data_IF_190889431840
#
_entry.id   IF_190889431840
#
_cell.length_a   1.000
_cell.length_b   1.000
_cell.length_c   1.000
_cell.angle_alpha   90.00
_cell.angle_beta   90.00
_cell.angle_gamma   90.00
#
_symmetry.space_group_name_H-M   'P 1'
#
loop_
_entity.id
_entity.type
_entity.pdbx_description
1 polymer ?
#
# COMPACT_ATOMS: atom_id res chain seq x y z
N UNK A 1 9.01 65.63 -4.28
CA UNK A 1 8.24 64.94 -3.46
C UNK A 1 8.57 63.55 -4.42
N UNK A 2 9.17 62.69 -2.64
CA UNK A 2 8.31 61.64 -1.80
C UNK A 2 7.56 60.29 -3.05
N UNK A 3 8.35 59.21 -2.63
CA UNK A 3 8.18 57.85 -1.72
C UNK A 3 7.24 57.10 -1.79
N UNK A 4 6.76 56.23 -2.46
CA UNK A 4 6.50 54.73 -1.81
C UNK A 4 6.97 53.84 -2.44
N UNK A 5 8.20 53.68 -1.73
CA UNK A 5 8.25 51.62 -1.73
C UNK A 5 7.35 51.05 -0.75
N UNK A 6 6.53 50.15 -1.05
CA UNK A 6 6.11 49.46 0.30
C UNK A 6 6.05 47.58 -0.83
N UNK A 7 7.20 46.78 -0.13
CA UNK A 7 7.30 45.68 -0.10
C UNK A 7 5.93 44.79 0.01
N UNK A 8 5.81 43.86 -0.61
CA UNK A 8 5.37 42.65 -0.06
C UNK A 8 5.69 41.05 -0.92
N UNK A 9 6.86 40.96 -0.34
CA UNK A 9 7.63 39.73 -1.36
C UNK A 9 6.06 38.77 -0.92
N UNK A 10 5.61 37.90 -1.86
CA UNK A 10 5.15 37.05 -1.80
C UNK A 10 5.71 36.11 -3.34
N UNK A 11 7.33 35.96 -2.83
CA UNK A 11 7.77 34.92 -3.69
C UNK A 11 6.86 33.42 -3.06
N UNK A 12 6.12 33.34 -4.03
CA UNK A 12 5.16 31.73 -3.47
C UNK A 12 6.70 30.45 -3.99
N UNK A 13 7.26 30.53 -2.43
CA UNK A 13 7.76 29.09 -2.44
C UNK A 13 7.04 28.42 -3.31
N UNK A 14 7.06 28.33 -4.44
CA UNK A 14 6.89 26.81 -5.14
C UNK A 14 8.04 25.98 -4.72
N UNK A 15 7.09 24.84 -3.30
CA UNK A 15 8.15 23.47 -3.13
C UNK A 15 8.21 23.55 -4.53
N UNK A 16 9.10 23.33 -5.22
CA UNK A 16 9.50 22.35 -6.41
C UNK A 16 9.72 21.02 -5.61
N UNK A 17 8.98 20.55 -5.70
CA UNK A 17 8.55 18.65 -5.04
C UNK A 17 9.43 18.08 -6.16
N UNK A 18 10.97 18.58 -5.75
CA UNK A 18 11.98 17.82 -6.42
C UNK A 18 12.05 16.40 -6.68
N UNK A 19 11.44 16.00 -7.77
CA UNK A 19 10.79 14.69 -8.11
C UNK A 19 11.78 13.33 -7.84
N UNK A 20 11.58 13.03 -6.78
CA UNK A 20 12.13 11.45 -6.66
C UNK A 20 11.50 10.53 -7.49
N UNK A 21 12.34 10.03 -8.12
CA UNK A 21 12.43 9.14 -9.08
C UNK A 21 11.40 8.05 -9.15
N UNK A 22 10.25 8.10 -10.04
CA UNK A 22 9.90 7.10 -11.31
C UNK A 22 8.82 5.76 -10.50
N UNK A 23 9.05 5.61 -9.12
CA UNK A 23 8.32 4.73 -8.44
C UNK A 23 6.70 4.93 -8.80
N UNK A 24 6.18 4.37 -10.03
CA UNK A 24 4.50 4.28 -10.22
C UNK A 24 3.90 4.06 -9.58
N UNK A 25 4.38 2.59 -8.37
CA UNK A 25 3.48 2.05 -7.99
C UNK A 25 2.86 0.64 -8.53
N UNK A 26 2.29 -0.13 -8.00
CA UNK A 26 1.77 -1.51 -8.73
C UNK A 26 1.30 -1.00 -9.25
N UNK A 27 0.87 -2.42 -10.70
CA UNK A 27 0.19 -2.28 -11.82
C UNK A 27 -1.10 -2.74 -11.74
N UNK A 28 -1.59 -1.44 -11.59
CA UNK A 28 -3.39 -1.90 -11.08
C UNK A 28 -4.17 -2.74 -12.63
N UNK A 29 -3.62 -2.26 -13.32
CA UNK A 29 -4.26 -3.31 -15.06
C UNK A 29 -4.17 -4.86 -14.98
N UNK A 30 -3.10 -4.67 -14.06
CA UNK A 30 -2.32 -6.39 -13.83
C UNK A 30 -3.31 -7.27 -12.44
N UNK A 31 -3.26 -6.03 -11.55
CA UNK A 31 -4.22 -6.65 -10.21
C UNK A 31 -5.77 -6.49 -11.05
N UNK A 32 -6.38 -5.93 -11.09
CA UNK A 32 -7.76 -5.59 -12.06
C UNK A 32 -7.74 -7.18 -12.93
N UNK A 33 -7.10 -7.34 -13.64
CA UNK A 33 -7.41 -8.45 -14.58
C UNK A 33 -7.13 -9.74 -14.45
N UNK A 34 -6.52 -9.79 -12.88
CA UNK A 34 -6.37 -11.00 -12.14
C UNK A 34 -7.92 -11.14 -11.18
N UNK A 35 -8.44 -10.01 -10.95
CA UNK A 35 -9.77 -9.73 -10.40
C UNK A 35 -10.89 -10.03 -10.83
N UNK A 36 -10.71 -9.50 -12.20
CA UNK A 36 -11.97 -9.75 -13.32
C UNK A 36 -12.24 -11.12 -14.15
N UNK A 37 -10.58 -11.65 -14.07
CA UNK A 37 -11.07 -13.45 -14.52
C UNK A 37 -12.21 -14.28 -13.65
N UNK A 38 -13.30 -13.96 -14.74
CA UNK A 38 -14.61 -15.10 -13.72
C UNK A 38 -14.05 -16.49 -14.67
N UNK A 39 -14.47 -17.62 -13.66
CA UNK A 39 -14.38 -17.75 -12.69
C UNK A 39 -12.80 -17.49 -11.79
N UNK A 40 -12.23 -16.75 -11.02
CA UNK A 40 -11.31 -16.51 -10.35
C UNK A 40 -11.00 -18.15 -9.48
N UNK A 41 -9.71 -18.96 -10.64
CA UNK A 41 -9.49 -19.91 -10.22
C UNK A 41 -8.43 -19.43 -9.20
N UNK A 42 -8.36 -20.13 -7.90
CA UNK A 42 -7.48 -20.40 -6.58
C UNK A 42 -5.96 -19.76 -7.01
N UNK A 43 -5.38 -20.17 -7.63
CA UNK A 43 -4.16 -19.17 -8.48
C UNK A 43 -3.70 -17.91 -9.24
N UNK A 44 -5.31 -17.18 -9.34
CA UNK A 44 -5.50 -16.01 -9.91
C UNK A 44 -5.50 -14.62 -8.69
N UNK A 45 -5.89 -15.09 -7.57
CA UNK A 45 -6.20 -14.68 -6.61
C UNK A 45 -4.74 -14.02 -5.19
N UNK A 46 -4.12 -15.59 -5.76
CA UNK A 46 -2.53 -15.08 -4.98
C UNK A 46 -1.84 -14.60 -6.34
N UNK A 47 -2.08 -14.50 -7.57
CA UNK A 47 -0.86 -13.39 -8.58
C UNK A 47 -1.50 -12.66 -8.45
N UNK A 48 -3.03 -11.77 -7.98
CA UNK A 48 -3.53 -10.71 -7.75
C UNK A 48 -2.79 -10.14 -6.67
N UNK A 49 -2.52 -10.89 -4.98
CA UNK A 49 -1.90 -10.58 -4.02
C UNK A 49 -0.71 -10.01 -4.32
N UNK A 50 0.23 -10.78 -4.97
CA UNK A 50 1.89 -10.62 -5.95
C UNK A 50 1.72 -9.65 -6.55
N UNK A 51 1.40 -9.35 -7.45
CA UNK A 51 1.27 -8.17 -8.82
C UNK A 51 0.80 -6.55 -7.53
N UNK A 52 -0.17 -6.55 -6.23
CA UNK A 52 -0.53 -5.52 -5.88
C UNK A 52 0.99 -5.30 -4.95
N UNK A 53 1.54 -6.83 -4.35
CA UNK A 53 2.86 -6.05 -3.50
C UNK A 53 4.37 -5.99 -4.13
N UNK A 54 3.94 -5.91 -5.67
CA UNK A 54 4.86 -5.79 -6.47
C UNK A 54 5.43 -4.13 -6.79
N UNK A 55 6.57 -3.67 -6.64
CA UNK A 55 6.65 -2.55 -6.66
C UNK A 55 6.20 -1.40 -5.91
N UNK A 56 6.02 -1.72 -4.54
CA UNK A 56 5.82 -0.61 -3.61
C UNK A 56 6.66 1.00 -3.61
N UNK A 57 5.35 1.98 -3.48
CA UNK A 57 6.26 2.92 -3.91
C UNK A 57 6.96 3.86 -2.05
N UNK A 58 7.76 2.74 -2.12
CA UNK A 58 8.66 3.19 -0.59
C UNK A 58 9.61 4.41 -0.72
N UNK A 59 9.97 4.74 -2.24
CA UNK A 59 11.24 5.86 -2.45
C UNK A 59 10.33 7.06 -2.81
N UNK A 60 8.94 7.15 -3.30
CA UNK A 60 8.32 8.19 -4.18
C UNK A 60 7.85 9.27 -2.24
N UNK A 61 7.32 10.25 -2.62
CA UNK A 61 7.50 11.56 -2.14
C UNK A 61 6.24 11.75 -2.08
N UNK A 62 5.30 11.66 -3.15
CA UNK A 62 4.00 11.51 -3.69
C UNK A 62 3.31 10.94 -2.93
N UNK A 63 1.92 11.57 -1.86
CA UNK A 63 1.35 10.84 -1.18
C UNK A 63 0.39 10.21 -2.02
N UNK A 64 -0.02 10.91 -3.10
CA UNK A 64 -1.06 10.24 -4.24
C UNK A 64 -0.85 9.16 -4.70
N UNK A 65 0.45 8.72 -4.82
CA UNK A 65 1.00 7.40 -5.55
C UNK A 65 1.22 6.26 -4.49
N UNK A 66 1.43 6.70 -3.12
CA UNK A 66 1.32 5.39 -1.71
C UNK A 66 -0.09 5.27 -1.80
N UNK A 67 -1.37 6.37 -1.86
CA UNK A 67 -2.78 6.25 -1.30
C UNK A 67 -2.84 5.33 -2.59
N UNK A 68 -2.78 5.26 -4.27
CA UNK A 68 -3.16 5.08 -4.94
C UNK A 68 -2.82 3.02 -4.76
N UNK A 69 -1.43 2.95 -4.29
CA UNK A 69 -1.00 1.59 -3.96
C UNK A 69 -1.71 0.95 -2.84
N UNK A 70 -1.40 1.62 -2.45
CA UNK A 70 -2.76 1.15 -0.52
C UNK A 70 -4.11 1.00 -1.07
N UNK A 71 -4.58 1.61 -1.91
CA UNK A 71 -6.11 1.14 -2.40
C UNK A 71 -6.10 0.18 -3.34
N UNK A 72 -5.09 -0.21 -4.41
CA UNK A 72 -4.69 -1.16 -5.18
C UNK A 72 -5.21 -2.80 -3.99
N UNK A 73 -3.72 -2.79 -3.30
CA UNK A 73 -3.55 -3.74 -2.39
C UNK A 73 -4.81 -3.58 -1.21
N UNK A 74 -6.12 -2.98 -0.74
CA UNK A 74 -6.60 -3.04 -0.32
C UNK A 74 -7.89 -3.68 -0.88
N UNK A 75 -8.09 -3.19 -1.89
CA UNK A 75 -8.78 -3.96 -3.40
C UNK A 75 -8.91 -5.40 -3.16
N UNK A 76 -7.83 -6.06 -3.30
CA UNK A 76 -7.17 -6.87 -3.47
C UNK A 76 -7.85 -7.78 -2.07
N UNK A 77 -6.99 -7.52 -0.78
CA UNK A 77 -7.54 -7.93 0.45
C UNK A 77 -8.71 -8.07 0.80
N UNK A 78 -9.77 -6.90 0.72
CA UNK A 78 -11.54 -6.96 0.99
C UNK A 78 -12.05 -8.37 -0.17
N UNK A 79 -11.42 -8.54 -1.26
CA UNK A 79 -11.99 -9.49 -2.23
C UNK A 79 -11.77 -10.94 -1.79
N UNK A 80 -10.83 -11.12 -0.96
CA UNK A 80 -10.47 -12.26 -0.39
C UNK A 80 -11.41 -12.98 0.29
N UNK A 81 -11.42 -14.14 0.17
CA UNK A 81 -12.41 -15.58 1.15
C UNK A 81 -11.30 -15.85 2.39
N UNK A 82 -11.91 -15.98 3.79
CA UNK A 82 -11.26 -16.04 5.10
C UNK A 82 -10.64 -17.08 4.88
N UNK A 83 -11.34 -18.19 4.17
CA UNK A 83 -10.30 -19.72 4.63
C UNK A 83 -9.38 -19.70 3.08
N UNK A 84 -9.19 -18.49 2.37
CA UNK A 84 -8.10 -18.53 1.09
C UNK A 84 -7.02 -17.24 1.94
N UNK A 85 -7.12 -16.75 2.46
CA UNK A 85 -6.05 -16.03 3.25
C UNK A 85 -4.62 -16.36 3.91
N UNK A 86 -4.73 -17.76 4.49
CA UNK A 86 -3.47 -18.59 4.74
C UNK A 86 -2.72 -19.16 4.01
N UNK A 87 -3.26 -19.63 3.00
CA UNK A 87 -2.63 -20.19 1.84
C UNK A 87 -2.00 -18.67 1.20
N UNK A 88 -2.41 -18.00 1.32
CA UNK A 88 -1.99 -16.80 -0.24
C UNK A 88 -0.89 -15.99 0.81
N UNK A 89 -0.72 -15.45 2.52
CA UNK A 89 -0.42 -15.69 3.35
C UNK A 89 1.45 -16.31 3.15
N UNK A 90 1.32 -17.44 3.25
CA UNK A 90 2.13 -18.66 3.26
C UNK A 90 3.09 -18.92 1.55
N UNK A 91 2.46 -18.29 0.67
CA UNK A 91 2.92 -18.05 -0.54
C UNK A 91 3.61 -16.83 -0.98
N UNK A 92 4.23 -16.21 0.18
CA UNK A 92 5.02 -14.75 0.32
C UNK A 92 5.79 -15.11 1.26
N UNK A 93 7.31 -14.42 0.60
CA UNK A 93 8.72 -14.98 1.23
C UNK A 93 8.46 -13.78 2.29
N UNK A 94 9.70 -14.17 3.25
CA UNK A 94 9.58 -13.30 4.93
C UNK A 94 9.77 -11.36 4.22
N UNK A 95 10.00 -11.00 3.27
CA UNK A 95 10.25 -9.68 2.45
C UNK A 95 8.61 -9.39 2.59
N UNK A 96 7.93 -10.08 1.42
CA UNK A 96 6.36 -9.84 1.13
C UNK A 96 5.46 -9.85 2.71
N UNK A 97 5.64 -10.65 3.76
CA UNK A 97 5.02 -11.04 4.57
C UNK A 97 5.08 -9.70 5.62
N UNK A 98 6.73 -8.84 5.45
CA UNK A 98 6.44 -7.69 6.20
C UNK A 98 5.89 -6.42 5.45
N UNK A 99 6.01 -6.94 4.63
CA UNK A 99 5.72 -5.62 3.43
C UNK A 99 3.97 -5.37 3.16
N UNK A 100 3.51 -6.66 3.73
CA UNK A 100 1.99 -7.12 3.61
C UNK A 100 1.46 -6.46 5.16
N UNK A 101 2.04 -6.30 5.94
CA UNK A 101 2.04 -6.13 6.93
C UNK A 101 2.00 -4.49 7.51
N UNK A 102 2.90 -4.07 6.58
CA UNK A 102 2.65 -2.15 6.34
C UNK A 102 1.37 -2.14 5.82
N UNK A 103 0.99 -2.73 4.62
CA UNK A 103 0.11 -2.30 4.29
C UNK A 103 -1.46 -2.39 4.78
N UNK A 104 -1.49 -3.44 5.75
CA UNK A 104 -2.61 -4.12 6.49
C UNK A 104 -2.43 -2.66 7.47
N UNK A 105 -1.39 -2.04 8.22
CA UNK A 105 -1.47 -0.80 8.94
C UNK A 105 -1.91 0.54 8.18
N UNK A 106 -1.57 0.70 7.08
CA UNK A 106 -1.96 1.30 6.07
C UNK A 106 -3.67 1.42 5.85
N UNK A 107 -4.00 0.10 5.67
CA UNK A 107 -5.87 -0.04 5.79
C UNK A 107 -6.19 -0.03 6.90
N UNK A 108 -5.78 0.28 7.94
CA UNK A 108 -6.51 0.65 9.68
C UNK A 108 -6.52 2.11 9.64
N UNK A 109 -5.71 2.90 8.65
CA UNK A 109 -6.14 4.36 8.90
C UNK A 109 -7.10 5.28 8.23
N UNK A 110 -7.95 4.35 7.25
CA UNK A 110 -8.75 4.04 6.15
C UNK A 110 -9.75 3.06 6.09
N UNK A 111 -10.23 2.82 7.37
CA UNK A 111 -11.95 1.93 7.69
C UNK A 111 -12.97 2.37 6.71
N UNK A 112 -13.26 1.41 5.94
CA UNK A 112 -14.28 1.37 5.31
C UNK A 112 -15.27 0.26 5.50
N UNK A 113 -16.84 0.48 5.17
CA UNK A 113 -17.66 -0.74 5.23
C UNK A 113 -16.59 -2.27 5.97
N UNK A 114 -17.12 -3.22 6.64
CA UNK A 114 -16.53 -4.25 6.73
C UNK A 114 -15.05 -4.74 6.04
N UNK A 115 -14.52 -3.17 5.86
CA UNK A 115 -13.17 -3.82 5.52
C UNK A 115 -11.61 -4.18 6.60
N UNK A 116 -11.98 -3.35 8.02
CA UNK A 116 -12.01 -3.63 9.18
C UNK A 116 -11.37 -5.58 9.66
N UNK A 117 -12.70 -5.93 9.39
CA UNK A 117 -13.21 -7.01 9.97
C UNK A 117 -12.34 -7.74 9.12
N UNK A 118 -11.97 -7.93 7.67
CA UNK A 118 -11.44 -8.48 6.90
C UNK A 118 -9.65 -8.36 6.86
N UNK A 119 -9.16 -6.65 7.53
CA UNK A 119 -8.17 -6.57 7.89
C UNK A 119 -7.57 -7.72 9.13
N UNK A 120 -8.40 -7.66 9.79
CA UNK A 120 -8.03 -8.37 11.14
C UNK A 120 -7.81 -9.64 10.83
N UNK A 121 -8.46 -10.25 10.29
CA UNK A 121 -7.88 -11.75 10.14
C UNK A 121 -6.60 -11.85 8.83
N UNK A 122 -6.24 -10.69 8.16
CA UNK A 122 -4.98 -10.57 7.28
C UNK A 122 -4.22 -10.40 8.64
N UNK A 123 -4.46 -10.10 9.58
CA UNK A 123 -3.00 -9.35 10.48
C UNK A 123 -2.70 -10.81 11.32
N UNK A 124 -3.75 -11.35 11.35
CA UNK A 124 -3.31 -12.46 12.31
C UNK A 124 -2.70 -13.57 11.54
N UNK A 125 -3.04 -13.78 10.01
CA UNK A 125 -2.45 -14.89 9.41
C UNK A 125 -0.88 -14.15 9.02
N UNK A 126 -0.55 -12.62 9.08
CA UNK A 126 0.52 -12.44 8.41
C UNK A 126 1.14 -12.47 9.95
N UNK A 127 1.11 -12.42 11.08
CA UNK A 127 1.66 -12.69 12.02
C UNK A 127 1.88 -13.61 12.66
N UNK A 128 1.05 -14.73 12.12
CA UNK A 128 1.56 -16.01 11.98
C UNK A 128 2.51 -16.42 11.57
N UNK A 129 2.39 -15.65 10.06
CA UNK A 129 3.75 -15.94 9.31
C UNK A 129 5.02 -15.23 9.42
N UNK A 130 4.76 -14.00 9.85
CA UNK A 130 6.22 -13.10 10.03
C UNK A 130 6.51 -12.86 11.58
N UNK A 131 6.00 -13.31 12.84
CA UNK A 131 6.10 -13.09 14.03
C UNK A 131 5.74 -11.31 14.67
N UNK A 132 5.64 -11.28 15.97
CA UNK A 132 5.97 -9.90 16.15
C UNK A 132 7.34 -9.32 15.31
N UNK A 133 8.16 -9.39 14.46
CA UNK A 133 9.44 -9.06 14.29
C UNK A 133 8.87 -8.29 13.34
N UNK A 134 7.54 -8.76 12.44
CA UNK A 134 6.67 -7.78 11.08
C UNK A 134 6.23 -6.61 11.37
N UNK A 135 5.73 -6.62 12.61
CA UNK A 135 5.08 -5.52 13.03
C UNK A 135 6.27 -4.45 13.85
N UNK A 136 7.21 -4.77 14.36
CA UNK A 136 8.08 -4.35 14.80
C UNK A 136 8.93 -3.29 13.67
N UNK A 137 8.84 -4.01 12.80
CA UNK A 137 9.22 -3.24 11.39
C UNK A 137 8.64 -2.39 10.21
N UNK A 138 7.14 -2.75 11.19
CA UNK A 138 6.29 -1.28 10.14
C UNK A 138 6.86 -0.27 11.21
N UNK A 139 6.34 -0.38 12.34
CA UNK A 139 6.68 0.59 13.92
C UNK A 139 8.18 1.44 13.37
N UNK A 140 9.52 0.84 12.89
CA UNK A 140 11.07 1.35 12.67
C UNK A 140 11.16 1.97 11.50
N UNK A 141 9.97 1.78 10.46
CA UNK A 141 9.91 2.01 9.11
C UNK A 141 10.03 3.90 8.66
N UNK A 142 11.63 3.87 8.51
CA UNK A 142 12.07 5.64 8.16
C UNK A 142 11.40 5.93 6.85
N UNK A 143 10.95 4.65 5.91
CA UNK A 143 10.80 5.06 4.97
C UNK A 143 9.27 3.84 4.45
N UNK A 144 7.95 4.25 4.51
CA UNK A 144 7.01 3.03 4.51
C UNK A 144 6.12 3.64 2.85
N UNK A 145 4.87 2.89 3.08
CA UNK A 145 4.03 2.37 1.75
C UNK A 145 3.12 3.31 2.20
#
# INVERSE_FOLDING_TARGET
MAKNTVSSGRFRKVDEEDGGDGQAGPDEGEVDSCLRQYPCLDGNMTAALQAALKNPPINTKSQAVKDRAGSIVLKVLISFKANDIEKAVQSLDKSGVDLLMKYIYKGFESPSDNSSAMLLQWHEKALAAGGVGSIVRVLTARKTV
#
